data_IF_038269905243
#
_entry.id   IF_038269905243
#
_cell.length_a   1.000
_cell.length_b   1.000
_cell.length_c   1.000
_cell.angle_alpha   90.00
_cell.angle_beta   90.00
_cell.angle_gamma   90.00
#
_symmetry.space_group_name_H-M   'P 1'
#
loop_
_entity.id
_entity.type
_entity.pdbx_description
1 polymer ?
#
# COMPACT_ATOMS: atom_id res chain seq x y z
N UNK A 1 -24.14 -4.10 6.97
CA UNK A 1 -24.68 -2.45 6.56
C UNK A 1 -24.14 -2.00 5.30
N UNK A 2 -24.94 -1.54 4.47
CA UNK A 2 -24.34 -0.90 2.96
C UNK A 2 -23.71 0.28 2.79
N UNK A 3 -22.63 0.27 2.47
CA UNK A 3 -22.28 1.80 2.21
C UNK A 3 -23.20 2.70 1.65
N UNK A 4 -23.21 3.96 2.37
CA UNK A 4 -24.28 5.19 2.01
C UNK A 4 -24.24 5.53 0.30
N UNK A 5 -24.89 5.74 -0.56
CA UNK A 5 -24.93 5.42 -1.63
C UNK A 5 -24.08 6.62 -2.02
N UNK A 6 -24.15 8.48 -1.32
CA UNK A 6 -23.40 9.21 -1.61
C UNK A 6 -21.90 9.42 -1.31
N UNK A 7 -21.49 8.50 -0.92
CA UNK A 7 -20.32 7.88 0.07
C UNK A 7 -20.07 6.90 -1.74
N UNK A 8 -20.14 6.13 -1.76
CA UNK A 8 -19.96 5.46 -2.93
C UNK A 8 -19.95 6.31 -4.13
N UNK A 9 -20.72 6.86 -4.55
CA UNK A 9 -20.96 7.94 -5.51
C UNK A 9 -19.28 9.08 -5.26
N UNK A 10 -18.74 9.44 -4.18
CA UNK A 10 -17.64 9.70 -4.14
C UNK A 10 -16.62 8.96 -4.57
N UNK A 11 -16.13 7.82 -4.01
CA UNK A 11 -15.72 7.20 -4.05
C UNK A 11 -15.54 6.48 -5.46
N UNK A 12 -16.67 6.44 -6.59
CA UNK A 12 -16.52 6.05 -7.63
C UNK A 12 -16.00 7.24 -8.33
N UNK A 13 -15.84 8.41 -8.06
CA UNK A 13 -15.28 9.53 -8.85
C UNK A 13 -13.87 9.45 -8.96
N UNK A 14 -13.11 8.45 -7.57
CA UNK A 14 -11.83 8.74 -7.09
C UNK A 14 -11.39 7.49 -8.31
N UNK A 15 -12.46 6.48 -8.40
CA UNK A 15 -11.74 5.81 -9.28
C UNK A 15 -11.77 6.07 -10.70
N UNK A 16 -12.61 6.96 -11.23
CA UNK A 16 -12.55 7.52 -12.20
C UNK A 16 -11.26 8.07 -12.19
N UNK A 17 -10.96 9.09 -11.67
CA UNK A 17 -9.73 9.73 -11.14
C UNK A 17 -8.92 8.81 -12.03
N UNK A 18 -8.26 7.70 -11.07
CA UNK A 18 -7.26 6.60 -10.67
C UNK A 18 -7.32 5.76 -12.04
N UNK A 19 -7.85 5.79 -13.05
CA UNK A 19 -7.93 5.24 -14.30
C UNK A 19 -7.55 6.12 -14.91
N UNK A 20 -7.80 7.14 -14.87
CA UNK A 20 -7.50 8.34 -15.93
C UNK A 20 -5.76 8.82 -16.11
N UNK A 21 -5.28 8.52 -14.59
CA UNK A 21 -3.71 8.24 -13.81
C UNK A 21 -3.02 6.95 -14.95
N UNK A 22 -3.95 6.08 -14.41
CA UNK A 22 -3.80 4.59 -15.54
C UNK A 22 -3.67 4.59 -16.82
N UNK A 23 -4.14 5.76 -17.60
CA UNK A 23 -3.70 5.96 -18.77
C UNK A 23 -5.41 5.51 -19.92
N UNK A 24 -6.34 5.40 -18.91
CA UNK A 24 -7.67 5.10 -19.50
C UNK A 24 -8.39 6.08 -19.88
N UNK A 25 -9.21 6.18 -21.06
CA UNK A 25 -9.88 6.53 -21.72
C UNK A 25 -11.62 6.99 -20.77
N UNK A 26 -11.21 8.24 -20.20
CA UNK A 26 -11.96 8.56 -19.15
C UNK A 26 -13.08 9.81 -19.54
N UNK A 27 -12.72 10.71 -21.20
CA UNK A 27 -13.98 11.54 -21.51
C UNK A 27 -15.41 11.41 -20.87
N UNK A 28 -15.98 11.96 -19.92
CA UNK A 28 -17.24 12.11 -20.18
C UNK A 28 -17.86 11.24 -19.22
N UNK A 29 -16.82 10.41 -18.45
CA UNK A 29 -17.56 9.34 -17.12
C UNK A 29 -17.76 10.55 -16.07
N UNK A 30 -17.64 11.33 -16.01
CA UNK A 30 -17.44 11.92 -14.12
C UNK A 30 -18.72 12.52 -14.81
N UNK A 31 -18.80 12.92 -16.11
CA UNK A 31 -20.61 13.83 -15.91
C UNK A 31 -21.40 12.41 -15.83
N UNK A 32 -21.40 11.58 -16.30
CA UNK A 32 -22.26 10.37 -16.89
C UNK A 32 -22.17 9.75 -15.12
N UNK A 33 -21.30 9.87 -14.42
CA UNK A 33 -21.37 9.38 -13.03
C UNK A 33 -22.64 10.20 -12.47
N UNK A 34 -22.12 11.88 -12.64
CA UNK A 34 -23.06 13.08 -11.76
C UNK A 34 -24.45 12.51 -12.01
N UNK A 35 -25.23 12.04 -13.41
CA UNK A 35 -26.08 11.76 -13.73
C UNK A 35 -26.63 10.31 -13.44
N UNK A 36 -25.90 9.48 -13.05
CA UNK A 36 -26.37 8.20 -12.23
C UNK A 36 -28.03 8.37 -11.74
N UNK A 37 -28.72 8.03 -11.81
CA UNK A 37 -29.71 7.54 -10.32
C UNK A 37 -28.77 7.20 -9.41
N UNK A 38 -29.25 7.60 -7.96
CA UNK A 38 -28.98 6.74 -6.91
C UNK A 38 -29.50 5.28 -6.67
N UNK A 39 -28.49 4.22 -6.98
CA UNK A 39 -29.22 2.77 -7.37
C UNK A 39 -27.66 2.01 -7.31
N UNK A 40 -27.45 1.20 -6.62
CA UNK A 40 -26.63 0.33 -6.36
C UNK A 40 -26.35 -0.21 -7.43
N UNK A 41 -27.53 -0.96 -8.32
CA UNK A 41 -27.57 -1.77 -9.77
C UNK A 41 -26.41 -0.85 -10.49
N UNK A 42 -26.90 0.43 -10.46
CA UNK A 42 -26.69 1.44 -11.86
C UNK A 42 -25.17 1.85 -11.43
N UNK A 43 -24.65 1.63 -10.09
CA UNK A 43 -23.53 1.89 -9.97
C UNK A 43 -22.18 0.61 -10.51
N UNK A 44 -23.24 -0.59 -9.71
CA UNK A 44 -22.58 -1.72 -10.28
C UNK A 44 -22.23 -2.01 -11.98
N UNK A 45 -23.21 -1.21 -12.62
CA UNK A 45 -23.17 -1.20 -14.00
C UNK A 45 -22.14 -0.63 -14.55
N UNK A 46 -22.10 1.09 -13.62
CA UNK A 46 -21.18 1.86 -14.25
C UNK A 46 -19.80 1.22 -13.95
N UNK A 47 -19.45 0.18 -12.64
CA UNK A 47 -17.48 -0.23 -12.52
C UNK A 47 -17.53 -1.52 -13.59
N UNK A 48 -18.32 -2.01 -13.72
CA UNK A 48 -18.17 -2.87 -14.89
C UNK A 48 -18.04 -2.30 -16.50
N UNK A 49 -18.54 -0.93 -16.89
CA UNK A 49 -18.00 -0.27 -17.81
C UNK A 49 -16.64 -0.04 -17.81
N UNK A 50 -16.34 0.62 -16.52
CA UNK A 50 -15.07 1.08 -15.98
C UNK A 50 -13.83 -0.38 -16.06
N UNK A 51 -14.08 -1.49 -16.14
CA UNK A 51 -13.44 -2.85 -15.98
C UNK A 51 -13.01 -2.66 -17.59
N UNK A 52 -13.66 -2.22 -18.25
CA UNK A 52 -13.22 -2.71 -20.00
C UNK A 52 -13.31 -0.67 -21.23
N UNK A 53 -12.38 0.19 -20.07
CA UNK A 53 -11.99 1.15 -20.47
C UNK A 53 -11.19 0.94 -22.08
N UNK A 54 -10.67 1.81 -22.81
CA UNK A 54 -9.56 1.63 -23.27
C UNK A 54 -8.57 2.73 -22.58
N UNK A 55 -7.35 1.68 -23.01
CA UNK A 55 -5.97 3.10 -22.62
C UNK A 55 -5.93 3.97 -23.89
N UNK A 56 -5.74 5.36 -23.93
CA UNK A 56 -5.55 6.36 -24.78
C UNK A 56 -4.37 6.18 -25.72
N UNK A 57 -4.78 6.32 -26.90
CA UNK A 57 -3.72 6.16 -27.95
C UNK A 57 -2.52 7.29 -27.68
N UNK A 58 -2.56 8.53 -26.94
CA UNK A 58 -1.24 8.67 -26.63
C UNK A 58 -0.42 8.86 -25.29
N UNK A 59 -1.11 7.07 -24.72
CA UNK A 59 -0.35 6.49 -23.43
C UNK A 59 0.91 6.24 -23.89
N UNK A 60 2.04 6.99 -22.77
CA UNK A 60 3.36 6.44 -23.34
C UNK A 60 4.03 5.34 -23.24
N UNK A 61 3.31 5.00 -21.99
CA UNK A 61 3.84 3.73 -21.21
C UNK A 61 3.09 2.29 -21.42
N UNK A 62 3.82 1.30 -21.00
CA UNK A 62 3.31 -0.44 -21.00
C UNK A 62 2.98 -0.78 -19.94
N UNK A 63 1.69 -1.20 -19.49
CA UNK A 63 1.24 -1.71 -18.38
C UNK A 63 0.83 -3.12 -18.14
N UNK A 64 1.77 -4.32 -18.72
CA UNK A 64 1.70 -5.78 -18.65
C UNK A 64 1.31 -5.70 -17.24
N UNK A 65 0.14 -6.86 -17.47
CA UNK A 65 -0.78 -7.79 -16.58
C UNK A 65 -0.63 -9.03 -16.17
N UNK A 66 -0.19 -9.71 -17.73
CA UNK A 66 -0.06 -11.16 -17.70
C UNK A 66 1.22 -11.34 -17.58
N UNK A 67 1.82 -12.97 -16.74
CA UNK A 67 3.18 -12.92 -16.97
C UNK A 67 3.88 -12.71 -18.24
N UNK A 68 3.16 -13.22 -19.46
CA UNK A 68 3.79 -13.73 -20.48
C UNK A 68 3.98 -12.09 -21.06
N UNK A 69 3.03 -10.97 -20.98
CA UNK A 69 3.06 -9.65 -21.36
C UNK A 69 4.22 -8.82 -20.65
N UNK A 70 4.38 -8.97 -19.47
CA UNK A 70 5.61 -8.76 -18.58
C UNK A 70 6.55 -9.28 -18.85
N UNK A 71 6.51 -10.32 -19.63
CA UNK A 71 7.90 -11.32 -19.72
C UNK A 71 8.51 -10.69 -21.11
N UNK A 72 7.00 -9.92 -22.30
CA UNK A 72 7.91 -9.80 -23.53
C UNK A 72 7.90 -8.19 -23.27
N UNK A 73 7.63 -7.54 -22.73
CA UNK A 73 8.09 -6.01 -22.21
C UNK A 73 9.49 -5.66 -21.54
N UNK A 74 10.00 -7.17 -20.95
CA UNK A 74 11.40 -6.58 -20.10
C UNK A 74 12.51 -6.12 -21.18
N UNK A 75 13.46 -5.94 -21.08
CA UNK A 75 14.69 -5.77 -22.00
C UNK A 75 15.46 -7.27 -22.23
N UNK A 76 15.28 -7.27 -23.65
CA UNK A 76 15.66 -8.38 -24.15
C UNK A 76 17.24 -8.97 -23.47
N UNK A 77 17.66 -7.54 -23.11
CA UNK A 77 19.71 -8.56 -23.01
C UNK A 77 19.63 -8.32 -21.53
N UNK A 78 18.45 -8.61 -20.64
CA UNK A 78 18.80 -8.87 -19.06
C UNK A 78 19.24 -10.32 -18.78
N UNK A 79 20.34 -10.09 -17.61
CA UNK A 79 20.56 -11.73 -17.47
C UNK A 79 19.36 -12.31 -16.88
N UNK A 80 19.23 -14.20 -17.81
CA UNK A 80 17.94 -14.55 -17.27
C UNK A 80 19.00 -15.29 -16.38
N UNK A 81 20.14 -15.70 -16.36
CA UNK A 81 21.17 -17.01 -16.00
C UNK A 81 21.06 -16.36 -14.18
N UNK A 82 21.43 -17.55 -13.39
CA UNK A 82 21.79 -16.50 -12.05
C UNK A 82 23.02 -15.76 -11.96
N UNK A 83 22.97 -14.87 -11.86
CA UNK A 83 23.33 -13.44 -11.66
C UNK A 83 24.93 -13.66 -10.66
N UNK A 84 24.71 -14.27 -9.24
CA UNK A 84 25.61 -14.53 -8.50
C UNK A 84 25.33 -15.96 -7.86
N UNK A 85 26.18 -16.53 -6.86
CA UNK A 85 25.75 -17.62 -6.05
C UNK A 85 25.19 -17.38 -4.77
N UNK A 86 24.56 -17.76 -3.96
CA UNK A 86 23.82 -17.06 -3.05
C UNK A 86 24.19 -18.48 -1.74
N UNK A 87 25.22 -17.23 -1.42
CA UNK A 87 25.15 -17.52 0.36
C UNK A 87 24.53 -17.93 1.31
N UNK A 88 23.78 -19.28 1.49
CA UNK A 88 22.65 -19.14 2.17
C UNK A 88 22.51 -18.67 3.75
N UNK A 89 23.32 -18.72 4.27
CA UNK A 89 24.26 -18.41 5.68
C UNK A 89 23.77 -16.70 5.77
N UNK A 90 25.12 -16.05 5.37
CA UNK A 90 24.49 -14.49 4.11
C UNK A 90 23.77 -14.42 4.27
N UNK A 91 22.83 -15.09 3.52
CA UNK A 91 21.05 -14.40 3.20
C UNK A 91 20.47 -14.61 4.33
N UNK A 92 20.32 -15.81 5.02
CA UNK A 92 19.24 -15.59 6.18
C UNK A 92 19.84 -14.11 7.18
N UNK A 93 20.88 -14.15 7.74
CA UNK A 93 21.18 -13.17 8.49
C UNK A 93 20.82 -11.87 7.67
N UNK A 94 20.54 -11.81 6.38
CA UNK A 94 20.14 -10.31 5.75
C UNK A 94 18.75 -10.49 5.75
N UNK A 95 17.96 -11.23 5.81
CA UNK A 95 16.39 -12.06 5.31
C UNK A 95 15.88 -11.41 7.00
N UNK A 96 16.51 -12.21 8.19
CA UNK A 96 16.35 -12.24 9.31
C UNK A 96 16.65 -10.21 9.67
N UNK A 97 17.60 -9.70 9.44
CA UNK A 97 17.87 -7.92 9.48
C UNK A 97 16.83 -7.57 8.80
N UNK A 98 16.48 -8.11 7.97
CA UNK A 98 15.52 -7.36 7.03
C UNK A 98 14.15 -7.47 7.60
N UNK A 99 13.75 -8.87 8.23
CA UNK A 99 12.61 -8.77 9.10
C UNK A 99 12.41 -7.81 9.95
N UNK A 100 13.59 -7.44 11.05
CA UNK A 100 13.40 -7.25 12.67
C UNK A 100 13.80 -5.73 12.02
N UNK A 101 14.22 -5.39 10.72
CA UNK A 101 14.05 -4.14 10.53
C UNK A 101 13.01 -3.19 9.72
N UNK A 102 12.21 -3.96 8.88
CA UNK A 102 10.55 -3.83 8.82
C UNK A 102 9.84 -3.66 10.42
N UNK A 103 9.83 -4.69 11.07
CA UNK A 103 9.59 -4.49 12.60
C UNK A 103 9.31 -2.81 13.13
N UNK A 104 10.80 -2.61 12.97
CA UNK A 104 11.24 -1.48 13.97
C UNK A 104 10.86 -0.05 12.52
N UNK A 105 10.98 -0.35 11.37
CA UNK A 105 9.89 0.75 10.86
C UNK A 105 8.78 1.14 10.65
N UNK A 106 7.58 -0.48 10.54
CA UNK A 106 6.67 0.01 11.58
C UNK A 106 6.13 0.38 12.85
N UNK A 107 6.90 0.05 13.56
CA UNK A 107 6.23 0.81 14.82
C UNK A 107 7.48 2.47 15.18
N UNK A 108 8.23 2.83 14.05
CA UNK A 108 8.78 3.96 14.12
C UNK A 108 7.89 4.94 13.37
N UNK A 109 7.08 4.19 12.60
CA UNK A 109 6.05 4.99 11.32
C UNK A 109 4.64 5.80 12.11
N UNK A 110 3.94 4.39 12.81
CA UNK A 110 2.85 3.84 13.35
C UNK A 110 2.35 5.37 13.89
N UNK A 111 2.90 5.84 14.51
CA UNK A 111 2.57 7.26 16.11
C UNK A 111 1.58 8.51 14.81
N UNK A 112 2.55 8.18 13.79
CA UNK A 112 2.35 9.68 12.80
C UNK A 112 1.82 9.28 11.27
N UNK A 113 1.21 7.85 11.36
CA UNK A 113 0.41 6.94 10.21
C UNK A 113 -1.01 7.99 10.50
N UNK A 114 -1.45 9.50 10.10
CA UNK A 114 -2.33 10.03 10.14
C UNK A 114 -2.52 11.05 9.37
N UNK A 115 -2.15 10.89 7.93
CA UNK A 115 -1.64 11.98 6.84
C UNK A 115 -1.60 13.05 7.04
N UNK A 116 -0.03 12.91 7.81
CA UNK A 116 0.80 14.44 7.60
C UNK A 116 1.58 14.51 6.59
N UNK A 117 1.97 15.77 6.42
CA UNK A 117 3.25 16.17 5.68
C UNK A 117 4.48 16.17 5.90
N UNK A 118 5.44 15.90 5.46
CA UNK A 118 7.13 16.20 6.06
C UNK A 118 6.80 17.48 7.20
N UNK A 119 6.67 18.42 6.41
CA UNK A 119 6.51 19.69 7.11
C UNK A 119 6.06 19.72 8.38
N UNK A 120 5.01 19.24 8.59
CA UNK A 120 3.63 18.78 9.80
C UNK A 120 5.02 18.08 10.92
N UNK A 121 5.29 17.27 10.30
CA UNK A 121 5.96 16.40 10.93
C UNK A 121 7.45 16.82 11.24
N UNK A 122 7.78 17.68 10.93
CA UNK A 122 9.37 18.40 11.09
C UNK A 122 9.06 19.65 12.12
N UNK A 123 7.94 20.28 12.26
CA UNK A 123 7.75 21.25 12.84
C UNK A 123 7.19 20.68 14.32
N UNK A 124 6.05 19.63 14.15
CA UNK A 124 6.16 18.97 15.63
C UNK A 124 7.56 18.54 16.27
N UNK A 125 8.05 17.76 15.71
CA UNK A 125 9.58 17.68 16.39
C UNK A 125 10.25 18.51 16.75
N UNK A 126 10.36 20.04 16.11
CA UNK A 126 11.07 20.92 16.64
C UNK A 126 10.40 21.52 18.21
N UNK A 127 9.06 21.33 17.77
CA UNK A 127 8.36 21.80 19.12
C UNK A 127 8.60 20.91 20.28
N UNK A 128 9.17 19.95 20.22
CA UNK A 128 9.65 18.82 21.43
C UNK A 128 11.20 18.75 21.51
N UNK A 129 11.84 19.21 20.91
CA UNK A 129 13.21 19.44 20.40
C UNK A 129 13.56 18.21 20.43
N UNK A 130 13.04 17.27 19.73
CA UNK A 130 13.33 15.91 19.13
C UNK A 130 13.50 16.01 17.17
N UNK A 131 13.47 16.96 16.69
CA UNK A 131 14.52 17.09 15.63
C UNK A 131 15.65 17.64 15.51
N UNK A 132 16.58 16.92 14.63
CA UNK A 132 15.95 15.93 13.39
C UNK A 132 15.74 14.15 14.38
N UNK A 133 14.97 13.74 13.69
CA UNK A 133 14.27 12.86 14.61
C UNK A 133 15.95 11.50 14.12
N UNK A 134 15.82 10.60 15.84
CA UNK A 134 16.87 10.03 15.70
C UNK A 134 16.26 8.77 16.60
N UNK A 135 15.07 8.82 17.20
CA UNK A 135 14.88 7.49 17.90
C UNK A 135 13.23 7.47 17.58
N UNK A 136 12.78 6.43 18.16
CA UNK A 136 11.23 6.27 17.93
C UNK A 136 10.42 7.73 18.51
N UNK A 137 9.31 7.84 17.97
CA UNK A 137 8.30 8.78 17.97
C UNK A 137 7.60 9.36 19.31
N UNK A 138 8.21 10.34 19.95
CA UNK A 138 7.75 10.63 21.48
C UNK A 138 6.61 10.51 21.56
N UNK A 139 5.99 10.33 23.09
CA UNK A 139 4.37 10.19 23.25
C UNK A 139 4.41 11.74 23.42
N UNK A 140 5.36 12.97 23.53
CA UNK A 140 4.89 14.81 23.52
C UNK A 140 4.83 14.75 22.46
N UNK A 141 4.50 14.25 20.98
CA UNK A 141 4.18 14.81 19.91
C UNK A 141 2.40 14.52 20.26
N UNK A 142 2.03 14.30 20.71
CA UNK A 142 0.52 14.02 20.49
C UNK A 142 0.08 15.48 21.11
N UNK A 143 0.81 16.24 21.92
CA UNK A 143 0.81 17.51 22.90
C UNK A 143 0.89 18.75 21.41
N UNK A 144 1.55 18.14 20.31
CA UNK A 144 1.85 19.43 19.20
C UNK A 144 1.39 19.08 17.94
N UNK A 145 0.79 18.11 17.56
CA UNK A 145 -0.16 17.41 16.60
C UNK A 145 -1.29 17.42 16.71
N UNK A 146 -2.21 17.81 15.76
CA UNK A 146 -3.89 17.89 15.92
C UNK A 146 -4.53 16.27 16.13
N UNK A 147 -4.01 15.13 15.68
CA UNK A 147 -3.87 14.03 15.89
C UNK A 147 -2.70 13.17 15.89
N UNK A 148 -3.11 11.93 16.07
CA UNK A 148 -2.04 10.80 16.14
C UNK A 148 -2.77 9.49 15.70
N UNK A 149 -2.00 8.36 14.79
CA UNK A 149 -2.71 7.42 14.90
C UNK A 149 -3.57 6.34 16.18
N UNK A 150 -4.36 5.74 16.14
CA UNK A 150 -5.28 4.91 17.26
C UNK A 150 -4.50 4.34 17.66
N UNK A 151 -3.25 3.59 17.08
CA UNK A 151 -2.25 2.92 18.31
C UNK A 151 -0.85 3.45 18.70
N UNK A 152 -1.36 4.44 18.68
CA UNK A 152 -0.40 5.77 19.66
C UNK A 152 -0.03 5.25 21.07
N UNK A 153 -1.09 4.79 21.84
CA UNK A 153 -0.59 4.48 23.37
C UNK A 153 0.08 3.30 23.28
N UNK A 154 0.32 2.41 22.00
CA UNK A 154 1.05 1.22 22.29
C UNK A 154 2.44 1.34 21.53
N UNK A 155 2.80 2.26 20.53
CA UNK A 155 3.46 2.77 19.66
C UNK A 155 4.06 3.97 19.87
N UNK A 156 3.95 5.01 20.61
CA UNK A 156 4.75 5.86 21.04
C UNK A 156 5.99 5.49 21.73
N UNK A 157 7.24 5.86 21.55
CA UNK A 157 8.59 5.52 22.45
C UNK A 157 7.99 4.73 24.13
N UNK A 158 7.69 5.78 24.32
CA UNK A 158 7.60 5.61 26.03
C UNK A 158 6.65 4.42 26.92
N UNK A 159 5.96 4.00 25.34
CA UNK A 159 5.18 2.89 25.43
C UNK A 159 5.18 1.48 24.82
N UNK A 160 5.83 1.84 23.81
CA UNK A 160 6.77 0.37 23.42
C UNK A 160 6.95 -0.85 24.16
N UNK A 161 6.61 -1.76 24.10
CA UNK A 161 6.43 -3.09 25.13
C UNK A 161 6.45 -4.70 24.60
N UNK A 162 6.02 -4.25 23.27
CA UNK A 162 6.22 -4.91 21.87
C UNK A 162 5.43 -4.62 20.63
N UNK A 163 6.23 -5.88 19.47
CA UNK A 163 6.10 -4.86 18.13
C UNK A 163 3.96 -4.95 18.04
N UNK A 164 3.17 -3.94 18.00
CA UNK A 164 1.72 -3.44 18.38
C UNK A 164 1.18 -4.36 16.19
N UNK A 165 0.00 -4.78 16.56
CA UNK A 165 -0.12 -5.61 15.27
C UNK A 165 -0.37 -4.57 13.99
N UNK A 166 -0.32 -4.71 12.91
CA UNK A 166 0.31 -3.86 11.67
C UNK A 166 0.00 -4.96 10.24
N UNK A 167 -0.77 -4.93 9.44
CA UNK A 167 -0.63 -5.20 8.31
C UNK A 167 0.39 -5.42 7.50
N UNK A 168 1.57 -4.91 7.32
CA UNK A 168 2.93 -4.55 6.87
C UNK A 168 3.99 -5.70 7.36
N UNK A 169 3.40 -6.32 8.40
CA UNK A 169 3.78 -7.57 9.42
C UNK A 169 2.91 -8.56 9.39
N UNK A 170 1.77 -8.46 9.44
CA UNK A 170 0.88 -9.92 9.07
C UNK A 170 0.55 -9.92 7.69
N UNK A 171 0.35 -9.22 7.09
CA UNK A 171 1.23 -9.98 5.21
C UNK A 171 2.20 -10.75 5.03
N UNK A 172 3.58 -9.95 5.52
CA UNK A 172 4.91 -10.77 5.32
C UNK A 172 4.57 -12.23 5.97
N UNK A 173 4.00 -12.03 7.30
CA UNK A 173 3.93 -13.14 8.38
C UNK A 173 3.05 -14.57 7.86
N UNK A 174 1.84 -13.83 7.16
CA UNK A 174 1.15 -14.93 6.48
C UNK A 174 1.92 -15.80 5.22
N UNK A 175 2.73 -14.45 4.24
CA UNK A 175 3.22 -15.09 3.17
C UNK A 175 4.13 -16.43 3.50
N UNK A 176 5.01 -15.64 4.78
CA UNK A 176 6.37 -16.69 5.70
C UNK A 176 5.27 -18.10 5.33
N UNK A 177 4.17 -17.91 6.31
CA UNK A 177 3.37 -19.40 6.82
C UNK A 177 2.96 -20.24 4.93
N UNK A 178 2.70 -19.56 4.10
CA UNK A 178 2.27 -20.34 3.03
C UNK A 178 3.50 -20.99 2.37
N UNK A 179 4.24 -19.81 2.11
CA UNK A 179 6.03 -20.79 1.23
C UNK A 179 6.08 -21.50 2.46
N UNK A 180 6.39 -21.34 3.80
CA UNK A 180 6.99 -23.17 5.04
C UNK A 180 5.85 -24.09 4.20
N UNK A 181 4.01 -23.70 4.18
CA UNK A 181 2.79 -25.01 4.34
C UNK A 181 3.10 -25.87 2.89
N UNK A 182 3.20 -24.66 1.56
CA UNK A 182 3.30 -25.18 0.91
C UNK A 182 3.99 -24.56 -0.55
N UNK A 183 5.64 -24.38 -0.26
CA UNK A 183 6.58 -23.78 -0.82
C UNK A 183 6.16 -23.29 -1.95
N UNK A 184 7.61 -22.92 -2.62
CA UNK A 184 7.17 -22.07 -3.56
C UNK A 184 6.23 -22.27 -5.16
N UNK A 185 5.85 -23.41 -5.17
CA UNK A 185 4.69 -23.33 -6.23
C UNK A 185 3.27 -23.55 -6.07
N UNK A 186 3.45 -22.86 -4.60
CA UNK A 186 1.60 -22.14 -3.85
C UNK A 186 1.02 -21.54 -5.20
N UNK A 187 -0.26 -22.07 -5.10
CA UNK A 187 -1.63 -21.13 -5.92
C UNK A 187 -2.12 -20.49 -4.78
N UNK A 188 -3.00 -19.54 -5.85
CA UNK A 188 -4.09 -18.61 -5.24
C UNK A 188 -5.02 -19.62 -4.46
N UNK A 189 -5.19 -20.93 -4.46
CA UNK A 189 -6.53 -21.26 -3.50
C UNK A 189 -5.97 -21.89 -2.36
N UNK A 190 -4.35 -21.87 -2.40
CA UNK A 190 -3.89 -21.95 -1.43
C UNK A 190 -4.00 -20.93 -0.04
N UNK A 191 -3.80 -19.51 -0.59
CA UNK A 191 -3.83 -18.21 -0.01
C UNK A 191 -5.16 -18.43 0.55
N UNK A 192 -6.54 -18.68 0.91
CA UNK A 192 -7.57 -18.91 1.21
C UNK A 192 -7.57 -19.67 2.37
N UNK A 193 -6.54 -20.86 2.73
CA UNK A 193 -6.66 -21.58 3.12
C UNK A 193 -6.12 -21.39 5.40
#
# INVERSE_FOLDING_TARGET
>A
MLIRLDTLRERLHGVVLNKGEQGYDIKGLQDELDNLPDSYDEFVKFTEKLSNLKIRNDWSYVEPSSINDILNEMDPSRPKGQIKEIDYEDSSKRVEAAFVASLCGCMLGKPLEAMFTGHEIRKALQEIDEWPMSDYVSKDVENVLPRVHRSFPETAREFINYVAPDDDINYTIMGMLILEKFGADFTHENMKE
#
